data_IF_952699436573
#
_entry.id   IF_952699436573
#
_cell.length_a   1.000
_cell.length_b   1.000
_cell.length_c   1.000
_cell.angle_alpha   90.00
_cell.angle_beta   90.00
_cell.angle_gamma   90.00
#
_symmetry.space_group_name_H-M   'P 1'
#
loop_
_entity.id
_entity.type
_entity.pdbx_description
1 polymer ?
#
# COMPACT_ATOMS: atom_id res chain seq x y z
N UNK A 1 -11.41 9.31 19.28
CA UNK A 1 -10.51 8.08 18.78
C UNK A 1 -10.75 8.02 17.54
N UNK A 2 -9.70 8.14 16.88
CA UNK A 2 -9.90 7.84 15.48
C UNK A 2 -9.96 7.19 15.05
N UNK A 3 -11.64 6.82 14.33
CA UNK A 3 -11.80 5.64 13.70
C UNK A 3 -11.68 5.70 12.39
N UNK A 4 -10.67 5.91 11.53
CA UNK A 4 -11.03 6.03 10.32
C UNK A 4 -10.45 4.83 9.54
N UNK A 5 -10.33 3.40 10.12
CA UNK A 5 -10.58 2.61 8.80
C UNK A 5 -11.92 1.97 9.27
N UNK A 6 -13.06 2.31 9.98
CA UNK A 6 -14.10 2.25 9.83
C UNK A 6 -15.11 3.57 9.36
N UNK A 7 -14.55 5.07 9.17
CA UNK A 7 -15.10 5.71 7.92
C UNK A 7 -14.33 5.47 6.70
N UNK A 8 -13.75 4.70 6.96
CA UNK A 8 -13.29 3.97 5.15
C UNK A 8 -14.13 3.49 4.50
N UNK A 9 -14.46 2.14 5.51
CA UNK A 9 -14.98 1.39 4.86
C UNK A 9 -17.01 2.43 5.00
N UNK A 10 -17.34 3.06 5.93
CA UNK A 10 -18.49 3.89 5.59
C UNK A 10 -18.33 5.19 4.33
N UNK A 11 -17.36 5.78 4.03
CA UNK A 11 -16.98 6.54 3.19
C UNK A 11 -17.00 5.55 1.51
N UNK A 12 -16.51 4.14 1.82
CA UNK A 12 -16.47 3.44 0.66
C UNK A 12 -17.61 2.92 0.33
N UNK A 13 -18.77 2.84 0.96
CA UNK A 13 -20.22 2.10 0.85
C UNK A 13 -20.99 3.23 0.19
N UNK A 14 -20.41 4.96 0.57
CA UNK A 14 -21.24 5.91 0.22
C UNK A 14 -21.36 6.67 -1.02
N UNK A 15 -20.01 6.01 -1.74
CA UNK A 15 -19.26 6.75 -2.73
C UNK A 15 -19.21 5.37 -3.63
N UNK A 16 -20.16 5.10 -4.21
CA UNK A 16 -20.52 4.69 -5.96
C UNK A 16 -19.28 4.56 -6.84
N UNK A 17 -18.59 5.19 -7.27
CA UNK A 17 -17.64 5.97 -7.67
C UNK A 17 -16.14 4.97 -7.61
N UNK A 18 -16.10 4.55 -6.16
CA UNK A 18 -15.15 4.48 -5.77
C UNK A 18 -14.68 2.80 -6.31
N UNK A 19 -16.42 1.99 -6.26
CA UNK A 19 -16.20 0.75 -6.72
C UNK A 19 -15.91 0.62 -7.67
N UNK A 20 -16.36 1.35 -9.13
CA UNK A 20 -16.15 0.93 -10.03
C UNK A 20 -14.43 0.67 -10.07
N UNK A 21 -13.99 1.60 -9.28
CA UNK A 21 -12.01 1.81 -9.42
C UNK A 21 -11.45 0.65 -8.63
N UNK A 22 -12.23 0.19 -7.94
CA UNK A 22 -12.02 -1.07 -6.81
C UNK A 22 -12.11 -2.64 -7.65
N UNK A 23 -13.38 -2.58 -7.73
CA UNK A 23 -13.91 -3.76 -8.30
C UNK A 23 -13.48 -4.46 -9.62
N UNK A 24 -12.41 -3.06 -10.61
CA UNK A 24 -11.85 -4.16 -11.70
C UNK A 24 -11.16 -4.55 -11.54
N UNK A 25 -9.74 -4.38 -10.78
CA UNK A 25 -8.54 -4.81 -10.22
C UNK A 25 -8.78 -6.15 -9.58
N UNK A 26 -10.30 -5.99 -8.53
CA UNK A 26 -10.11 -7.51 -7.96
C UNK A 26 -10.63 -8.97 -8.65
N UNK A 27 -11.71 -8.15 -9.90
CA UNK A 27 -11.98 -8.96 -11.15
C UNK A 27 -10.95 -9.69 -11.94
N UNK A 28 -9.73 -8.39 -12.19
CA UNK A 28 -8.76 -8.94 -13.01
C UNK A 28 -7.98 -10.21 -11.81
N UNK A 29 -7.77 -9.63 -11.03
CA UNK A 29 -7.31 -10.89 -9.99
C UNK A 29 -7.88 -12.36 -9.82
N UNK A 30 -8.86 -12.05 -10.18
CA UNK A 30 -9.11 -13.66 -10.41
C UNK A 30 -9.15 -14.09 -11.60
N UNK A 31 -9.34 -13.29 -12.52
CA UNK A 31 -8.80 -13.61 -13.94
C UNK A 31 -7.01 -14.22 -14.22
N UNK A 32 -6.43 -13.49 -13.29
CA UNK A 32 -5.35 -13.93 -13.86
C UNK A 32 -4.70 -14.79 -13.11
N UNK A 33 -5.33 -15.24 -11.79
CA UNK A 33 -5.13 -16.06 -10.87
C UNK A 33 -6.10 -17.65 -11.50
N UNK A 34 -6.85 -17.69 -12.32
CA UNK A 34 -7.18 -18.47 -13.66
C UNK A 34 -6.72 -18.59 -14.40
N UNK A 35 -6.28 -18.00 -15.22
CA UNK A 35 -5.47 -18.50 -16.64
C UNK A 35 -3.72 -18.56 -15.89
N UNK A 36 -3.28 -18.33 -15.02
CA UNK A 36 -1.92 -18.61 -14.54
C UNK A 36 -1.89 -20.01 -13.97
N UNK A 37 -3.01 -19.99 -13.42
CA UNK A 37 -3.47 -21.53 -13.18
C UNK A 37 -3.58 -22.48 -14.17
N UNK A 38 -4.43 -22.13 -14.95
CA UNK A 38 -4.91 -23.17 -16.15
C UNK A 38 -3.64 -23.11 -17.27
N UNK A 39 -3.05 -22.04 -17.11
CA UNK A 39 -1.91 -22.33 -18.32
C UNK A 39 -0.67 -22.80 -17.88
N UNK A 40 -0.24 -22.45 -16.56
CA UNK A 40 0.66 -23.41 -15.85
C UNK A 40 0.52 -24.46 -15.66
N UNK A 41 -0.51 -25.28 -15.29
CA UNK A 41 -0.81 -26.76 -15.05
C UNK A 41 -1.22 -27.06 -16.52
N UNK A 42 -1.69 -26.88 -17.49
CA UNK A 42 -1.85 -27.27 -18.82
C UNK A 42 -0.45 -27.15 -19.57
N UNK A 43 0.08 -26.70 -19.57
CA UNK A 43 1.50 -26.20 -20.67
C UNK A 43 2.99 -26.61 -19.76
N UNK A 44 2.47 -25.97 -18.49
CA UNK A 44 3.98 -26.63 -17.94
C UNK A 44 4.43 -27.40 -17.48
N UNK A 45 3.19 -28.10 -16.46
CA UNK A 45 3.53 -29.38 -15.85
C UNK A 45 4.38 -30.45 -16.54
N UNK A 46 4.09 -31.18 -17.32
CA UNK A 46 4.70 -32.07 -18.26
C UNK A 46 5.72 -31.81 -18.57
N UNK A 47 6.16 -30.27 -18.96
CA UNK A 47 7.55 -30.25 -19.97
C UNK A 47 8.49 -29.87 -18.51
N UNK A 48 8.29 -29.38 -17.23
CA UNK A 48 8.96 -29.70 -16.08
C UNK A 48 9.34 -30.78 -15.28
N UNK A 49 8.02 -32.09 -15.54
CA UNK A 49 8.12 -32.72 -14.99
C UNK A 49 9.38 -33.86 -16.15
N UNK A 50 8.95 -33.77 -17.60
CA UNK A 50 10.20 -34.69 -18.47
C UNK A 50 11.36 -33.83 -17.89
N UNK A 51 12.10 -32.47 -18.23
CA UNK A 51 13.02 -32.45 -17.96
C UNK A 51 13.73 -32.33 -16.18
N UNK A 52 13.21 -32.52 -15.80
CA UNK A 52 13.39 -33.17 -14.30
C UNK A 52 13.24 -34.83 -14.92
N UNK A 53 13.47 -35.20 -15.04
CA UNK A 53 13.65 -36.77 -15.93
C UNK A 53 14.69 -37.06 -15.77
N UNK A 54 15.09 -35.58 -17.02
CA UNK A 54 16.21 -35.70 -18.12
C UNK A 54 17.38 -35.13 -17.10
N UNK A 55 17.41 -34.34 -15.72
CA UNK A 55 18.36 -34.36 -14.94
C UNK A 55 18.41 -35.19 -14.29
N UNK A 56 18.10 -36.60 -14.29
CA UNK A 56 18.22 -37.67 -13.18
C UNK A 56 17.13 -38.04 -11.99
N UNK A 57 16.27 -37.02 -12.03
CA UNK A 57 15.76 -37.33 -10.87
C UNK A 57 14.43 -38.40 -11.25
N UNK A 58 14.06 -39.64 -10.00
CA UNK A 58 13.04 -40.55 -10.28
C UNK A 58 12.00 -40.11 -10.51
N UNK A 59 11.24 -41.07 -11.53
CA UNK A 59 9.96 -40.25 -12.33
C UNK A 59 8.97 -39.94 -11.46
N UNK A 60 8.96 -41.04 -10.31
CA UNK A 60 7.65 -40.58 -9.20
C UNK A 60 7.98 -39.22 -8.42
N UNK A 61 9.19 -38.80 -8.34
CA UNK A 61 9.85 -37.67 -7.50
C UNK A 61 9.55 -36.25 -8.41
N UNK A 62 10.25 -36.84 -9.91
CA UNK A 62 10.08 -35.29 -10.53
C UNK A 62 8.50 -35.15 -10.94
N UNK A 63 7.66 -35.91 -11.32
CA UNK A 63 6.22 -35.20 -10.69
C UNK A 63 5.68 -34.42 -9.73
N UNK A 64 5.94 -35.23 -8.57
CA UNK A 64 5.84 -34.24 -7.01
C UNK A 64 6.83 -32.85 -7.05
N UNK A 65 7.70 -32.92 -7.71
CA UNK A 65 8.63 -31.60 -8.00
C UNK A 65 8.09 -30.45 -8.82
N UNK A 66 7.58 -31.12 -9.95
CA UNK A 66 6.89 -30.37 -10.88
C UNK A 66 5.90 -29.70 -10.42
N UNK A 67 4.90 -30.41 -9.79
CA UNK A 67 3.88 -29.74 -9.30
C UNK A 67 4.35 -28.70 -8.36
N UNK A 68 5.35 -28.85 -7.41
CA UNK A 68 5.68 -27.93 -6.59
C UNK A 68 6.23 -26.42 -7.24
N UNK A 69 6.99 -26.68 -8.14
CA UNK A 69 7.35 -25.39 -9.41
C UNK A 69 6.48 -24.73 -9.30
N UNK A 70 5.13 -25.66 -10.09
CA UNK A 70 4.04 -24.72 -10.83
C UNK A 70 3.22 -23.94 -9.70
N UNK A 71 3.37 -24.43 -8.67
CA UNK A 71 2.66 -23.97 -7.53
C UNK A 71 3.20 -22.74 -6.96
N UNK A 72 4.58 -22.88 -7.09
CA UNK A 72 5.26 -21.69 -7.08
C UNK A 72 5.46 -20.81 -7.77
N UNK A 73 5.52 -20.71 -9.33
CA UNK A 73 4.97 -19.53 -10.60
C UNK A 73 3.90 -19.37 -10.60
N UNK A 74 3.28 -20.21 -9.99
CA UNK A 74 1.37 -19.32 -9.94
C UNK A 74 1.41 -18.71 -8.61
N UNK A 75 2.08 -18.78 -7.71
CA UNK A 75 2.13 -18.00 -6.75
C UNK A 75 3.11 -16.59 -6.59
N UNK A 76 4.05 -16.60 -7.45
CA UNK A 76 5.02 -15.58 -8.07
C UNK A 76 4.65 -14.79 -8.98
N UNK A 77 3.66 -15.08 -9.54
CA UNK A 77 2.96 -14.73 -11.10
C UNK A 77 1.78 -14.19 -10.31
N UNK A 78 0.76 -14.56 -9.52
CA UNK A 78 0.13 -13.21 -8.04
C UNK A 78 0.38 -13.11 -7.59
N UNK A 79 1.44 -13.15 -7.04
CA UNK A 79 2.14 -12.30 -5.66
C UNK A 79 2.48 -10.84 -6.94
N UNK A 80 3.39 -11.03 -8.01
CA UNK A 80 3.58 -9.87 -8.72
C UNK A 80 2.87 -8.89 -9.52
N UNK A 81 1.58 -9.66 -9.85
CA UNK A 81 0.42 -8.90 -10.12
C UNK A 81 -0.16 -8.40 -9.03
N UNK A 82 -0.50 -8.72 -7.66
CA UNK A 82 -0.75 -8.26 -6.71
C UNK A 82 -0.12 -7.06 -6.42
N UNK A 83 1.11 -6.97 -6.21
CA UNK A 83 2.03 -5.84 -5.82
C UNK A 83 2.16 -4.82 -6.67
N UNK A 84 2.17 -5.08 -8.10
CA UNK A 84 1.88 -4.05 -9.65
C UNK A 84 0.30 -3.32 -9.46
N UNK A 85 -0.45 -4.33 -9.97
CA UNK A 85 -1.59 -3.64 -10.48
C UNK A 85 -2.51 -2.84 -9.16
N UNK A 86 -2.79 -4.51 -7.80
CA UNK A 86 -3.36 -3.64 -6.97
C UNK A 86 -2.75 -2.37 -6.18
N UNK A 87 -1.70 -2.27 -6.13
CA UNK A 87 -1.04 -1.40 -5.69
C UNK A 87 -1.21 0.38 -6.39
N UNK A 88 -0.87 0.27 -7.50
CA UNK A 88 -1.76 1.51 -8.75
C UNK A 88 -2.56 1.31 -8.09
N UNK A 89 -3.91 0.57 -8.46
CA UNK A 89 -5.37 1.54 -8.14
C UNK A 89 -5.15 1.60 -6.62
N UNK A 90 -4.96 1.14 -5.45
CA UNK A 90 -4.58 1.86 -4.20
C UNK A 90 -4.37 3.61 -4.19
N UNK A 91 -3.23 3.65 -4.96
CA UNK A 91 -3.07 4.75 -5.15
C UNK A 91 -4.08 5.70 -6.36
N UNK A 92 -4.90 4.96 -6.74
CA UNK A 92 -5.60 5.87 -7.52
C UNK A 92 -7.41 6.14 -6.56
N UNK A 93 -7.72 5.04 -5.57
CA UNK A 93 -8.39 5.33 -4.99
C UNK A 93 -7.85 6.24 -3.60
N UNK A 94 -6.60 6.11 -3.45
CA UNK A 94 -6.20 7.40 -2.49
C UNK A 94 -6.42 8.70 -2.89
N UNK A 95 -5.55 9.02 -4.10
CA UNK A 95 -5.93 10.22 -5.03
C UNK A 95 -7.55 11.28 -5.33
N UNK A 96 -8.16 9.82 -5.11
CA UNK A 96 -10.11 10.32 -5.27
C UNK A 96 -10.02 10.57 -4.51
N UNK A 97 -9.93 10.11 -3.44
CA UNK A 97 -10.59 10.48 -1.76
C UNK A 97 -9.83 11.81 -1.63
N UNK A 98 -8.71 11.96 -1.74
CA UNK A 98 -7.91 13.23 -1.26
C UNK A 98 -8.69 14.54 -2.15
N UNK A 99 -8.91 14.51 -3.41
CA UNK A 99 -9.19 15.29 -4.31
C UNK A 99 -10.79 15.48 -4.08
N UNK A 100 -11.90 14.76 -3.12
CA UNK A 100 -13.06 15.15 -2.85
C UNK A 100 -13.08 15.65 -1.55
N UNK A 101 -11.84 15.79 -0.91
CA UNK A 101 -11.64 16.27 0.64
C UNK A 101 -10.87 17.70 0.56
N UNK A 102 -10.38 17.96 -1.18
CA UNK A 102 -10.29 19.37 -1.18
C UNK A 102 -8.86 19.22 -1.42
N UNK A 103 -8.25 18.08 -0.83
CA UNK A 103 -6.62 18.32 -0.99
C UNK A 103 -6.02 17.78 -2.64
N UNK A 104 -6.90 18.34 -3.78
CA UNK A 104 -6.23 17.76 -5.12
C UNK A 104 -5.51 18.35 -5.34
N UNK A 105 -5.12 19.80 -4.94
CA UNK A 105 -3.78 20.50 -5.40
C UNK A 105 -2.57 19.56 -5.21
N UNK A 106 -2.34 19.17 -4.08
CA UNK A 106 -1.72 18.22 -3.82
C UNK A 106 -1.20 17.35 -4.70
N UNK A 107 -1.98 16.07 -5.27
CA UNK A 107 -1.52 15.12 -5.99
C UNK A 107 -1.48 15.94 -7.62
N UNK A 108 -2.41 17.00 -7.55
CA UNK A 108 -1.97 17.34 -9.22
C UNK A 108 -0.59 18.08 -9.20
N UNK A 109 0.37 18.49 -8.51
CA UNK A 109 1.60 18.82 -8.73
C UNK A 109 2.55 17.88 -8.63
N UNK A 110 2.50 16.57 -8.49
CA UNK A 110 3.12 14.90 -8.50
C UNK A 110 3.08 14.17 -9.67
N UNK A 111 1.66 14.35 -10.61
CA UNK A 111 1.50 13.66 -11.39
C UNK A 111 2.24 13.57 -12.73
N UNK A 112 3.17 14.93 -12.85
CA UNK A 112 3.95 15.24 -13.64
C UNK A 112 5.36 14.26 -13.36
N UNK A 113 5.48 13.58 -12.46
CA UNK A 113 6.94 13.21 -12.41
C UNK A 113 7.08 11.47 -12.22
N UNK A 114 5.85 10.75 -11.64
CA UNK A 114 5.58 9.52 -10.99
C UNK A 114 5.29 8.14 -11.90
N UNK A 115 4.96 8.45 -12.84
CA UNK A 115 3.65 7.21 -12.92
C UNK A 115 4.18 6.26 -13.72
N UNK A 116 5.10 6.13 -13.96
CA UNK A 116 5.85 4.85 -14.63
C UNK A 116 6.88 4.12 -14.06
N UNK A 117 8.02 4.80 -13.25
CA UNK A 117 8.70 4.73 -12.58
C UNK A 117 8.78 4.09 -11.40
N UNK A 118 6.97 4.33 -10.31
CA UNK A 118 6.66 3.89 -9.08
C UNK A 118 6.62 2.36 -9.04
N UNK A 119 6.28 1.63 -10.29
CA UNK A 119 5.20 0.41 -10.10
C UNK A 119 6.85 -0.65 -10.97
N UNK A 120 8.18 0.10 -11.19
CA UNK A 120 9.12 -0.45 -10.85
C UNK A 120 10.32 -0.12 -9.57
N UNK A 121 10.23 0.88 -8.74
CA UNK A 121 11.25 1.37 -7.77
C UNK A 121 10.45 0.78 -6.40
N UNK A 122 8.75 0.46 -6.50
CA UNK A 122 8.56 0.09 -5.12
C UNK A 122 8.67 -1.35 -4.71
N UNK A 123 9.06 -2.41 -5.73
CA UNK A 123 8.92 -3.53 -5.58
C UNK A 123 10.12 -4.21 -5.50
N UNK A 124 10.86 -3.15 -4.98
CA UNK A 124 12.56 -3.62 -5.37
C UNK A 124 13.61 -3.48 -3.40
N UNK A 125 13.04 -2.37 -2.93
CA UNK A 125 13.46 -2.51 -1.36
C UNK A 125 13.21 -1.99 0.14
N UNK A 126 12.09 -0.80 0.05
CA UNK A 126 11.66 -0.47 1.07
C UNK A 126 11.07 -1.45 1.82
N UNK A 127 9.85 -1.76 0.88
CA UNK A 127 8.79 -2.78 2.06
C UNK A 127 9.60 -3.83 2.83
N UNK A 128 9.64 -4.56 1.64
CA UNK A 128 10.93 -5.91 2.05
C UNK A 128 11.70 -6.04 2.97
N UNK A 129 12.52 -5.11 2.91
CA UNK A 129 13.46 -5.00 4.12
C UNK A 129 12.88 -4.87 5.54
N UNK A 130 12.26 -4.11 5.49
CA UNK A 130 11.34 -3.71 6.58
C UNK A 130 10.43 -4.55 6.88
N UNK A 131 9.97 -4.98 6.53
CA UNK A 131 9.31 -6.82 7.17
C UNK A 131 9.77 -7.49 7.24
N UNK A 132 11.09 -7.73 6.70
CA UNK A 132 11.41 -9.31 7.04
C UNK A 132 12.45 -8.54 8.68
N UNK A 133 12.78 -7.22 8.40
CA UNK A 133 13.63 -6.78 10.38
C UNK A 133 12.37 -6.93 11.41
N UNK A 134 11.16 -6.46 10.85
CA UNK A 134 9.95 -6.49 11.82
C UNK A 134 9.58 -7.77 11.93
N UNK A 135 9.75 -8.93 10.84
CA UNK A 135 9.36 -10.21 11.30
C UNK A 135 10.57 -11.02 12.63
N UNK A 136 12.14 -10.61 11.71
CA UNK A 136 12.93 -11.02 12.68
C UNK A 136 12.61 -10.51 14.23
N UNK A 137 12.37 -9.18 14.52
CA UNK A 137 12.51 -8.69 15.74
C UNK A 137 11.23 -9.14 16.57
N UNK A 138 9.96 -9.50 16.19
CA UNK A 138 8.83 -9.77 16.48
C UNK A 138 8.70 -11.11 16.92
N UNK A 139 9.37 -12.35 16.20
CA UNK A 139 9.58 -13.69 16.48
C UNK A 139 9.73 -13.97 18.12
N UNK A 140 10.78 -13.60 18.24
CA UNK A 140 10.93 -13.60 19.99
C UNK A 140 9.89 -13.00 20.54
N UNK A 141 9.42 -11.92 20.35
CA UNK A 141 8.10 -11.51 21.51
C UNK A 141 6.91 -12.43 21.19
N UNK A 142 6.63 -13.05 20.44
CA UNK A 142 5.77 -13.91 19.79
C UNK A 142 6.07 -15.21 21.11
N UNK A 143 7.22 -15.99 21.94
CA UNK A 143 7.45 -16.09 22.72
C UNK A 143 6.26 -16.59 24.17
N UNK A 144 6.06 -15.05 24.65
CA UNK A 144 5.30 -14.61 25.25
C UNK A 144 4.14 -14.87 25.33
N UNK A 145 3.25 -15.43 25.56
CA UNK A 145 1.76 -15.68 25.22
C UNK A 145 1.18 -14.12 26.03
N UNK A 146 0.40 -13.97 25.28
CA UNK A 146 -0.73 -12.65 25.32
C UNK A 146 0.52 -10.88 24.97
N UNK A 147 1.40 -10.94 26.25
CA UNK A 147 1.89 -9.85 26.11
C UNK A 147 2.59 -9.84 24.60
N UNK A 148 3.43 -10.68 24.12
CA UNK A 148 4.19 -10.70 22.94
C UNK A 148 3.13 -10.48 21.71
N UNK A 149 1.95 -11.38 21.83
CA UNK A 149 0.66 -11.05 20.72
C UNK A 149 0.38 -9.64 20.95
N UNK A 150 0.04 -8.65 21.82
CA UNK A 150 -0.29 -7.46 21.81
C UNK A 150 0.58 -6.62 21.64
N UNK A 151 1.59 -7.09 21.48
CA UNK A 151 3.20 -6.15 21.28
C UNK A 151 3.30 -6.40 19.96
N UNK A 152 2.98 -7.28 19.41
CA UNK A 152 3.02 -7.58 17.55
C UNK A 152 2.49 -6.50 16.99
N UNK A 153 1.17 -6.78 17.62
CA UNK A 153 -0.26 -6.12 16.90
C UNK A 153 -0.28 -4.61 17.00
N UNK A 154 0.45 -4.00 17.84
CA UNK A 154 0.86 -2.71 18.13
C UNK A 154 1.59 -2.18 17.36
N UNK A 155 2.73 -3.08 17.15
CA UNK A 155 4.15 -3.05 16.38
C UNK A 155 3.81 -3.18 14.30
N UNK A 156 3.16 -3.90 14.34
CA UNK A 156 2.64 -4.25 13.15
C UNK A 156 1.56 -3.81 12.58
N UNK A 157 0.81 -3.30 13.23
CA UNK A 157 -0.19 -2.27 13.29
C UNK A 157 0.19 -0.56 12.96
N UNK A 158 0.95 -0.69 13.39
CA UNK A 158 2.23 0.86 12.98
C UNK A 158 2.71 0.78 11.93
N UNK A 159 3.01 -0.21 11.73
CA UNK A 159 3.56 -0.13 10.03
C UNK A 159 2.99 -0.48 9.09
N UNK A 160 1.83 -1.45 9.29
CA UNK A 160 0.92 -0.97 8.12
C UNK A 160 0.17 0.20 7.69
N UNK A 161 0.05 0.76 8.91
CA UNK A 161 -0.67 2.36 8.73
C UNK A 161 0.36 3.22 8.13
N UNK A 162 1.77 2.93 8.21
CA UNK A 162 2.68 3.57 7.82
C UNK A 162 2.83 3.05 5.86
N UNK A 163 2.93 2.18 6.13
CA UNK A 163 2.87 1.62 4.27
C UNK A 163 1.24 1.64 3.78
N UNK A 164 0.17 2.19 4.27
CA UNK A 164 -0.73 2.69 3.77
C UNK A 164 -0.66 3.76 3.71
N UNK A 165 0.17 4.94 4.58
CA UNK A 165 0.92 6.00 3.54
C UNK A 165 1.63 6.83 3.05
N UNK A 166 2.25 5.40 2.66
CA UNK A 166 3.73 5.30 1.73
C UNK A 166 3.58 6.64 0.32
N UNK A 167 2.01 6.72 -0.32
CA UNK A 167 1.75 7.34 -1.09
C UNK A 167 2.25 8.59 -0.87
N UNK A 168 1.04 9.09 0.43
CA UNK A 168 0.98 9.85 1.10
C UNK A 168 2.62 11.15 1.35
N UNK A 169 3.24 10.29 1.65
CA UNK A 169 4.96 10.63 2.20
C UNK A 169 5.34 11.09 0.62
N UNK A 170 5.34 10.37 -0.26
CA UNK A 170 5.56 10.43 -1.35
C UNK A 170 5.20 12.05 -2.14
N UNK A 171 3.57 11.63 -2.35
CA UNK A 171 3.23 13.26 -2.24
C UNK A 171 3.66 14.24 -1.63
N UNK A 172 4.64 14.66 -0.60
CA UNK A 172 4.72 15.48 0.18
C UNK A 172 6.45 15.35 -0.25
N UNK A 173 6.97 14.66 -0.72
CA UNK A 173 8.38 14.12 -1.38
C UNK A 173 9.56 14.23 0.35
N UNK A 174 8.69 13.51 0.98
CA UNK A 174 9.56 12.89 2.27
C UNK A 174 10.23 11.72 2.13
N UNK A 175 11.45 11.90 2.52
CA UNK A 175 12.35 10.88 2.70
C UNK A 175 12.42 9.67 3.78
N UNK A 176 12.73 8.73 3.49
CA UNK A 176 12.48 7.20 4.89
C UNK A 176 12.70 7.92 6.17
N UNK A 177 14.13 8.99 6.53
CA UNK A 177 14.01 9.53 7.36
C UNK A 177 13.22 10.49 8.01
N UNK A 178 12.64 11.34 7.52
CA UNK A 178 11.66 12.18 7.48
C UNK A 178 10.08 11.36 7.73
N UNK A 179 9.94 10.54 7.02
CA UNK A 179 8.61 9.63 7.26
C UNK A 179 8.61 8.99 8.67
N UNK A 180 10.09 8.42 9.01
CA UNK A 180 10.37 7.75 10.48
C UNK A 180 9.82 8.81 11.71
N UNK A 181 10.60 9.84 11.60
CA UNK A 181 10.05 11.10 12.38
C UNK A 181 8.28 11.41 12.53
N UNK A 182 7.54 11.37 10.93
CA UNK A 182 6.61 12.09 10.99
C UNK A 182 5.62 11.23 12.14
N UNK A 183 6.17 9.66 11.55
CA UNK A 183 5.05 8.31 12.03
C UNK A 183 5.04 8.30 13.68
N UNK A 184 7.03 8.73 14.00
CA UNK A 184 7.18 8.79 15.38
C UNK A 184 6.19 9.71 15.96
N UNK A 185 6.14 11.11 15.17
CA UNK A 185 5.50 12.13 16.13
C UNK A 185 3.70 11.84 16.34
N UNK A 186 3.54 10.62 15.36
CA UNK A 186 2.20 10.93 15.05
C UNK A 186 1.79 9.02 15.77
N UNK A 187 2.42 8.24 16.49
CA UNK A 187 2.60 6.94 16.95
C UNK A 187 1.31 6.46 16.81
N UNK A 188 0.24 6.91 18.17
CA UNK A 188 -0.56 6.92 18.59
C UNK A 188 -2.20 7.09 17.65
N UNK A 189 -2.06 7.39 16.77
CA UNK A 189 -2.62 7.87 16.09
C UNK A 189 -2.14 6.49 14.69
N UNK A 190 -1.32 6.61 14.28
CA UNK A 190 -0.81 5.66 13.45
C UNK A 190 -0.86 3.56 13.52
N UNK A 191 -1.01 3.63 15.26
CA UNK A 191 -1.06 2.36 15.95
C UNK A 191 -2.38 2.24 15.89
N UNK A 192 -3.19 3.17 16.32
CA UNK A 192 -4.26 2.71 16.32
C UNK A 192 -5.19 2.58 15.03
N UNK A 193 -5.05 3.52 13.84
CA UNK A 193 -5.69 3.27 12.29
C UNK A 193 -5.18 1.92 11.77
N UNK A 194 -3.93 1.70 12.20
CA UNK A 194 -2.98 -0.06 11.38
C UNK A 194 -3.53 -1.03 12.37
N UNK A 195 -4.25 -1.08 13.54
CA UNK A 195 -4.73 -2.06 14.69
C UNK A 195 -6.03 -2.65 14.08
N UNK A 196 -6.74 -1.24 13.39
CA UNK A 196 -8.43 -1.40 13.14
C UNK A 196 -7.59 -1.59 11.81
N UNK A 197 -7.21 -1.59 11.13
CA UNK A 197 -7.05 -2.06 9.40
C UNK A 197 -6.48 -3.56 9.66
N UNK A 198 -5.75 -4.03 10.18
CA UNK A 198 -5.26 -6.05 10.57
C UNK A 198 -6.91 -6.37 10.85
N UNK A 199 -6.82 -6.22 11.66
CA UNK A 199 -8.30 -6.63 12.13
C UNK A 199 -9.38 -6.75 11.36
N UNK A 200 -9.46 -5.98 10.56
CA UNK A 200 -10.81 -6.28 9.33
C UNK A 200 -9.82 -6.58 8.15
N UNK A 201 -8.58 -6.56 7.85
CA UNK A 201 -8.31 -7.62 6.98
C UNK A 201 -7.96 -9.30 7.29
N UNK A 202 -7.72 -9.29 8.51
CA UNK A 202 -8.09 -10.85 9.01
C UNK A 202 -9.65 -11.72 8.84
N UNK A 203 -10.43 -10.71 8.20
CA UNK A 203 -11.53 -11.56 8.10
C UNK A 203 -11.57 -11.72 6.57
N UNK A 204 -11.22 -13.35 6.45
CA UNK A 204 -11.10 -14.21 5.10
C UNK A 204 -12.21 -13.90 3.83
N UNK A 205 -11.61 -14.17 2.88
CA UNK A 205 -12.64 -14.00 1.61
C UNK A 205 -12.53 -12.43 1.37
N UNK A 206 -12.84 -11.33 1.95
CA UNK A 206 -12.88 -9.82 1.95
C UNK A 206 -11.64 -9.13 1.92
N UNK A 207 -10.43 -10.11 2.03
CA UNK A 207 -9.20 -9.03 2.10
C UNK A 207 -9.05 -8.10 1.26
N UNK A 208 -9.16 -8.24 0.24
CA UNK A 208 -8.67 -7.18 -1.31
C UNK A 208 -9.76 -6.13 -0.92
N UNK A 209 -11.20 -6.45 -0.48
CA UNK A 209 -12.03 -5.58 -0.39
C UNK A 209 -11.66 -4.34 0.89
N UNK A 210 -10.97 -5.37 1.84
CA UNK A 210 -10.96 -4.69 2.88
C UNK A 210 -9.70 -3.84 2.74
N UNK A 211 -8.70 -4.33 1.94
CA UNK A 211 -7.48 -3.43 1.35
C UNK A 211 -7.97 -1.97 0.52
N UNK A 212 -8.61 -1.93 -0.01
CA UNK A 212 -9.13 -0.91 -0.57
C UNK A 212 -10.29 0.15 0.40
N UNK A 213 -10.41 -0.65 1.10
CA UNK A 213 -11.56 0.27 2.16
C UNK A 213 -10.65 0.80 2.97
N UNK A 214 -9.19 0.20 3.55
CA UNK A 214 -8.23 0.69 4.15
C UNK A 214 -7.69 1.92 3.55
N UNK A 215 -7.10 1.54 2.29
CA UNK A 215 -6.57 2.97 1.46
C UNK A 215 -7.62 4.20 1.33
N UNK A 216 -9.19 3.98 1.78
CA UNK A 216 -9.81 5.03 1.47
C UNK A 216 -9.44 5.76 3.01
N UNK A 217 -9.94 4.85 4.26
CA UNK A 217 -9.84 5.31 5.48
C UNK A 217 -8.35 5.78 5.70
N UNK A 218 -7.10 5.90 5.32
CA UNK A 218 -5.69 6.24 4.93
C UNK A 218 -5.67 7.22 4.52
N UNK A 219 -6.33 7.63 3.39
CA UNK A 219 -6.56 8.93 2.38
C UNK A 219 -7.89 9.68 3.22
N UNK A 220 -8.26 9.24 3.67
CA UNK A 220 -9.12 10.04 4.61
C UNK A 220 -8.42 10.82 6.26
N UNK A 221 -7.58 9.91 6.97
CA UNK A 221 -5.79 10.02 7.80
C UNK A 221 -5.44 11.26 7.26
N UNK A 222 -5.19 11.13 5.79
CA UNK A 222 -3.86 12.10 5.65
C UNK A 222 -4.81 13.52 5.28
N UNK A 223 -6.09 13.85 4.81
CA UNK A 223 -7.16 14.78 4.79
C UNK A 223 -6.96 15.24 5.78
N UNK A 224 -7.58 14.92 7.27
CA UNK A 224 -7.50 14.96 8.46
C UNK A 224 -6.01 15.97 9.14
N UNK A 225 -5.00 14.89 8.82
CA UNK A 225 -4.04 15.30 8.90
C UNK A 225 -3.32 16.87 8.62
N UNK A 226 -3.65 16.91 7.24
CA UNK A 226 -3.44 18.28 6.03
C UNK A 226 -4.42 19.36 7.08
N UNK A 227 -5.37 19.54 6.82
CA UNK A 227 -6.79 19.61 8.00
C UNK A 227 -6.08 20.63 9.07
N UNK A 228 -5.61 19.56 9.81
CA UNK A 228 -4.59 19.67 11.43
C UNK A 228 -3.95 20.56 11.21
N UNK A 229 -2.52 20.48 10.05
CA UNK A 229 -1.15 20.89 9.90
C UNK A 229 -1.77 22.38 9.64
N UNK A 230 -2.97 22.76 8.57
CA UNK A 230 -2.98 24.04 7.99
C UNK A 230 -3.88 24.83 8.90
N UNK A 231 -4.85 24.19 9.96
CA UNK A 231 -5.23 25.09 11.05
C UNK A 231 -4.34 25.47 12.23
N UNK A 232 -3.31 25.06 12.04
CA UNK A 232 -2.46 25.76 13.39
C UNK A 232 -2.61 24.70 15.08
N UNK A 233 -3.24 23.81 14.79
CA UNK A 233 -3.58 23.12 15.68
C UNK A 233 -2.49 22.44 16.45
N UNK A 234 -1.66 21.72 15.65
CA UNK A 234 -0.43 20.98 15.69
C UNK A 234 1.03 21.62 15.81
N UNK A 235 0.46 22.97 17.05
CA UNK A 235 1.51 23.32 17.38
C UNK A 235 2.55 22.88 18.63
N UNK A 236 1.91 21.20 19.01
CA UNK A 236 3.36 20.72 19.63
C UNK A 236 4.14 19.71 19.18
N UNK A 237 3.97 19.61 17.20
CA UNK A 237 4.78 18.55 17.20
C UNK A 237 5.41 18.79 15.93
N UNK A 238 5.03 19.91 15.56
CA UNK A 238 5.93 20.66 14.11
C UNK A 238 7.56 21.01 14.30
N UNK A 239 8.19 20.10 13.73
CA UNK A 239 9.56 19.79 13.46
C UNK A 239 9.14 19.16 11.49
N UNK A 240 9.50 19.92 10.44
CA UNK A 240 9.69 19.48 9.01
C UNK A 240 8.27 19.74 8.34
N UNK A 241 8.09 20.95 8.33
CA UNK A 241 7.03 21.63 7.68
C UNK A 241 7.27 22.90 7.08
N UNK A 242 8.36 22.95 6.58
CA UNK A 242 8.84 23.99 5.50
C UNK A 242 9.02 23.94 4.68
N UNK A 243 8.48 23.45 3.42
CA UNK A 243 8.33 23.81 1.96
C UNK A 243 7.26 25.29 1.93
N UNK A 244 8.09 26.22 1.53
CA UNK A 244 8.05 27.94 1.19
C UNK A 244 6.70 27.59 0.71
N UNK A 245 5.98 28.85 0.84
CA UNK A 245 4.88 29.35 -0.17
C UNK A 245 4.71 29.80 -1.50
N UNK A 246 3.90 28.88 -2.21
CA UNK A 246 4.33 29.27 -3.58
C UNK A 246 3.66 30.95 -3.70
N UNK A 247 4.60 31.37 -4.04
CA UNK A 247 4.18 32.80 -4.50
C UNK A 247 4.52 32.85 -6.05
N UNK A 248 3.29 33.14 -6.98
CA UNK A 248 3.14 33.64 -8.64
C UNK A 248 1.81 34.06 -9.05
N UNK A 249 2.01 35.13 -9.73
CA UNK A 249 3.05 35.50 -10.46
C UNK A 249 2.78 36.92 -10.35
N UNK A 250 4.18 37.64 -10.24
CA UNK A 250 3.61 39.08 -10.68
C UNK A 250 3.45 39.63 -12.15
N UNK A 251 2.66 39.64 -13.20
CA UNK A 251 3.00 40.33 -14.03
C UNK A 251 3.49 41.98 -13.99
N UNK A 252 4.35 42.01 -14.89
CA UNK A 252 5.14 43.08 -15.30
C UNK A 252 4.99 43.70 -16.88
N UNK A 253 4.30 44.49 -16.61
CA UNK A 253 3.89 45.12 -18.51
C UNK A 253 5.55 46.56 -18.00
N UNK A 254 5.58 46.68 -19.03
CA UNK A 254 6.71 48.02 -19.05
C UNK A 254 5.77 48.56 -20.27
N UNK A 255 4.80 49.95 -19.42
CA UNK A 255 4.43 50.79 -20.55
C UNK A 255 5.77 51.86 -20.58
N UNK A 256 6.06 51.94 -22.05
CA UNK A 256 7.36 53.15 -22.55
C UNK A 256 6.61 53.40 -23.94
N UNK A 257 5.86 54.97 -23.98
CA UNK A 257 5.91 55.65 -25.23
C UNK A 257 6.29 56.34 -25.15
N UNK A 258 7.28 57.08 -26.07
CA UNK A 258 6.73 58.38 -26.79
C UNK A 258 6.48 58.23 -28.20
#
# INVERSE_FOLDING_TARGET
>A
MSTYALQGMGYFVTHPRLWATSLCPMLLSVVVAAVSTIGLFAIGLYPQAELLEEAGVPTGLSWLVAVIMVVVEIFLVTLIYSLAVVGCFMDKVFEQVLHHRGHGALVENEKNHASCCRTCGACCRVSLWLRIVVLIVTLPLNLIPIVGTLAWIWLNGTILAWEYHLYYFELKNLKYAQQKEFVAAHKAQYSAFGMQAMFIEMIPFFGTLFLFTNAVGAALFAADLEDEMASGAGAGAGVIGASAPLTGPKSSVPAHIP
#
